data_IF_797864143072
#
_entry.id   IF_797864143072
#
_cell.length_a   1.000
_cell.length_b   1.000
_cell.length_c   1.000
_cell.angle_alpha   90.00
_cell.angle_beta   90.00
_cell.angle_gamma   90.00
#
_symmetry.space_group_name_H-M   'P 1'
#
loop_
_entity.id
_entity.type
_entity.pdbx_description
1 polymer ?
#
# COMPACT_ATOMS: atom_id res chain seq x y z
N UNK A 1 24.51 -14.99 -3.21
CA UNK A 1 23.98 -14.16 -3.62
C UNK A 1 23.91 -13.17 -2.27
N UNK A 2 24.93 -11.98 -2.48
CA UNK A 2 25.09 -10.51 -1.89
C UNK A 2 23.24 -10.34 -0.98
N UNK A 3 23.15 -9.63 0.23
CA UNK A 3 22.10 -9.57 0.48
C UNK A 3 21.73 -8.08 0.27
N UNK A 4 20.86 -8.26 -1.17
CA UNK A 4 20.89 -6.51 -1.79
C UNK A 4 20.19 -5.77 -1.17
N UNK A 5 18.92 -6.22 -0.67
CA UNK A 5 18.19 -5.40 0.03
C UNK A 5 18.97 -5.06 1.89
N UNK A 6 19.62 -5.73 2.16
CA UNK A 6 20.63 -5.03 3.06
C UNK A 6 21.58 -4.13 3.27
N UNK A 7 22.12 -4.08 1.92
CA UNK A 7 23.38 -3.03 1.45
C UNK A 7 22.22 -1.85 0.88
N UNK A 8 21.36 -2.07 0.21
CA UNK A 8 20.96 -0.55 -0.19
C UNK A 8 20.21 0.05 1.38
N UNK A 9 19.74 -0.88 2.34
CA UNK A 9 19.31 -0.04 3.67
C UNK A 9 20.52 0.21 4.37
N UNK A 10 21.57 -0.09 4.19
CA UNK A 10 22.68 0.76 5.21
C UNK A 10 23.48 1.68 4.44
N UNK A 11 22.96 2.02 2.93
CA UNK A 11 23.28 2.81 2.02
C UNK A 11 22.15 3.80 2.76
N UNK A 12 20.75 3.75 2.39
CA UNK A 12 19.89 5.04 3.36
C UNK A 12 20.39 5.47 4.38
N UNK A 13 20.96 4.56 5.51
CA UNK A 13 21.36 4.82 6.53
C UNK A 13 22.49 5.68 6.85
N UNK A 14 23.52 5.51 6.20
CA UNK A 14 24.43 6.03 5.46
C UNK A 14 24.33 7.55 4.83
N UNK A 15 23.78 7.94 3.71
CA UNK A 15 23.09 8.41 3.52
C UNK A 15 22.34 9.67 4.14
N UNK A 16 21.94 9.06 5.51
CA UNK A 16 20.70 9.55 6.55
C UNK A 16 21.61 10.19 7.31
N UNK A 17 22.71 9.75 7.93
CA UNK A 17 23.64 10.28 8.87
C UNK A 17 24.32 11.13 8.26
N UNK A 18 24.84 10.90 6.63
CA UNK A 18 25.62 12.35 5.92
C UNK A 18 24.59 13.62 5.32
N UNK A 19 23.09 13.75 5.85
CA UNK A 19 22.35 14.48 5.28
C UNK A 19 22.09 15.24 6.68
N UNK A 20 22.27 14.63 8.07
CA UNK A 20 22.69 15.28 9.20
C UNK A 20 23.67 16.01 9.56
N UNK A 21 24.86 15.21 9.47
CA UNK A 21 25.43 16.45 9.73
C UNK A 21 26.20 16.79 8.41
N UNK A 22 25.92 16.75 7.39
CA UNK A 22 26.28 17.73 5.87
C UNK A 22 25.49 18.87 6.46
N UNK A 23 24.16 18.58 6.38
CA UNK A 23 23.41 19.41 6.71
C UNK A 23 23.84 20.67 7.90
N UNK A 24 24.31 20.30 8.86
CA UNK A 24 25.01 20.56 9.83
C UNK A 24 26.35 21.29 9.74
N UNK A 25 27.50 20.82 8.88
CA UNK A 25 28.85 21.32 8.84
C UNK A 25 28.52 22.45 7.50
N UNK A 26 27.61 22.27 6.48
CA UNK A 26 27.37 23.15 5.64
C UNK A 26 27.05 25.01 6.44
N UNK A 27 26.24 24.75 6.99
CA UNK A 27 25.58 25.51 8.00
C UNK A 27 26.61 26.32 8.75
N UNK A 28 27.62 25.61 9.14
CA UNK A 28 28.56 25.85 10.14
C UNK A 28 29.84 26.38 9.23
N UNK A 29 29.70 26.27 7.97
CA UNK A 29 31.20 27.17 7.15
C UNK A 29 30.70 28.21 6.42
N UNK A 30 29.74 28.19 5.74
CA UNK A 30 28.69 29.07 5.50
C UNK A 30 27.09 29.04 5.64
N UNK A 31 27.38 30.23 6.70
CA UNK A 31 25.85 30.94 6.97
C UNK A 31 25.18 31.74 6.06
N UNK A 32 25.40 31.81 5.27
CA UNK A 32 24.96 32.94 4.18
C UNK A 32 23.83 31.80 3.37
N UNK A 33 23.63 31.05 3.24
CA UNK A 33 23.22 29.76 2.57
C UNK A 33 21.89 29.45 2.97
N UNK A 34 21.06 29.63 2.45
CA UNK A 34 19.84 29.15 2.58
C UNK A 34 19.50 27.90 3.16
N UNK A 35 19.73 27.47 3.91
CA UNK A 35 20.18 25.77 4.28
C UNK A 35 19.93 26.06 5.75
N UNK A 36 18.67 24.79 6.13
CA UNK A 36 18.83 24.29 7.46
C UNK A 36 19.16 23.13 7.84
N UNK A 37 20.04 23.60 9.10
CA UNK A 37 20.55 22.34 9.75
C UNK A 37 19.46 21.48 10.93
N UNK A 38 19.77 20.42 10.10
CA UNK A 38 18.81 19.51 11.27
C UNK A 38 19.32 19.15 13.02
N UNK A 39 20.46 19.41 13.37
CA UNK A 39 21.18 19.54 14.36
C UNK A 39 20.64 20.83 15.23
N UNK A 40 20.05 21.81 14.60
CA UNK A 40 19.92 22.98 15.10
C UNK A 40 18.63 22.71 15.95
N UNK A 41 18.61 23.66 17.45
CA UNK A 41 17.29 23.86 18.18
C UNK A 41 15.87 23.35 17.00
N UNK A 42 15.73 24.01 16.20
CA UNK A 42 14.63 23.80 15.10
C UNK A 42 14.91 22.86 14.49
N UNK A 43 15.69 22.09 14.16
CA UNK A 43 15.68 21.04 13.02
C UNK A 43 15.57 20.25 14.05
N UNK A 44 16.31 19.29 15.08
CA UNK A 44 16.22 18.66 15.84
C UNK A 44 14.51 18.06 16.48
N UNK A 45 13.83 19.14 16.77
CA UNK A 45 12.61 19.48 17.17
C UNK A 45 11.54 19.28 16.33
N UNK A 46 12.05 19.63 14.63
CA UNK A 46 11.06 18.97 13.74
C UNK A 46 11.51 17.59 13.20
N UNK A 47 12.73 17.30 13.76
CA UNK A 47 13.08 16.06 13.30
C UNK A 47 12.47 14.84 14.13
N UNK A 48 12.43 15.32 15.22
CA UNK A 48 12.07 13.86 16.62
C UNK A 48 10.76 14.18 16.00
N UNK A 49 9.61 15.62 16.25
CA UNK A 49 8.10 15.82 16.42
C UNK A 49 7.34 15.80 15.17
N UNK A 50 7.81 15.54 13.76
CA UNK A 50 7.50 14.98 12.58
C UNK A 50 7.42 13.73 12.13
N UNK A 51 8.18 13.04 12.61
CA UNK A 51 8.70 12.05 12.45
C UNK A 51 7.32 10.69 12.06
N UNK A 52 6.35 10.95 13.17
CA UNK A 52 5.58 10.31 12.85
C UNK A 52 4.26 10.78 11.90
N UNK A 53 4.16 11.74 11.70
CA UNK A 53 4.18 12.49 10.54
C UNK A 53 4.00 12.49 8.87
N UNK A 54 5.37 12.48 9.17
CA UNK A 54 5.92 12.27 7.86
C UNK A 54 5.46 10.96 7.33
N UNK A 55 6.03 9.95 8.09
CA UNK A 55 5.47 8.37 8.16
C UNK A 55 4.13 7.75 8.07
N UNK A 56 3.09 8.53 8.52
CA UNK A 56 1.88 8.69 8.03
C UNK A 56 1.36 9.18 6.70
N UNK A 57 1.12 8.14 5.85
CA UNK A 57 0.78 8.69 4.70
C UNK A 57 0.23 7.62 3.66
N UNK A 58 -0.77 7.57 2.88
CA UNK A 58 -1.76 6.91 2.04
C UNK A 58 -0.58 5.67 1.45
N UNK A 59 0.72 6.02 1.03
CA UNK A 59 1.41 5.31 0.58
C UNK A 59 1.88 3.76 0.97
N UNK A 60 1.88 4.23 2.71
CA UNK A 60 1.98 3.63 3.54
C UNK A 60 0.46 2.74 3.89
N UNK A 61 -0.31 3.09 3.87
CA UNK A 61 -1.94 2.55 4.35
C UNK A 61 -2.06 1.59 2.53
N UNK A 62 -1.38 2.57 1.38
CA UNK A 62 -1.98 1.21 0.08
C UNK A 62 -1.08 0.17 0.19
N UNK A 63 0.47 0.54 0.42
CA UNK A 63 1.17 -0.86 0.52
C UNK A 63 0.50 -1.80 1.92
N UNK A 64 0.43 -1.28 2.52
CA UNK A 64 -0.38 -2.78 4.31
C UNK A 64 -1.69 -3.36 3.10
N UNK A 65 -2.39 -2.48 2.47
CA UNK A 65 -3.79 -3.34 1.90
C UNK A 65 -3.11 -4.16 0.73
N UNK A 66 -2.33 -3.74 -0.28
CA UNK A 66 -1.86 -4.92 -1.29
C UNK A 66 -0.58 -5.80 -0.44
N UNK A 67 -0.05 -5.70 0.35
CA UNK A 67 0.36 -6.75 0.78
C UNK A 67 -0.70 -7.85 1.41
N UNK A 68 -1.57 -7.01 2.08
CA UNK A 68 -2.85 -8.04 2.87
C UNK A 68 -3.30 -8.60 1.33
N UNK A 69 -4.28 -8.07 0.49
CA UNK A 69 -4.49 -8.24 -1.05
C UNK A 69 -3.83 -9.35 -1.49
N UNK A 70 -2.64 -9.31 -1.59
CA UNK A 70 -1.69 -10.59 -2.53
C UNK A 70 -1.58 -11.43 -1.42
N UNK A 71 -1.46 -11.91 -0.40
CA UNK A 71 -1.29 -12.87 0.62
C UNK A 71 -2.79 -13.78 0.21
N UNK A 72 -3.49 -12.93 0.67
CA UNK A 72 -4.76 -13.59 0.53
C UNK A 72 -5.29 -13.98 -1.42
N UNK A 73 -4.72 -13.03 -2.26
CA UNK A 73 -4.94 -13.90 -3.81
C UNK A 73 -4.32 -15.18 -3.64
N UNK A 74 -3.26 -15.21 -3.14
CA UNK A 74 -2.28 -16.27 -3.95
C UNK A 74 -2.65 -17.61 -2.77
N UNK A 75 -2.55 -17.24 -1.54
CA UNK A 75 -2.86 -18.32 -0.46
C UNK A 75 -4.39 -19.50 -0.72
N UNK A 76 -5.28 -18.29 -1.28
CA UNK A 76 -6.56 -18.97 -1.80
C UNK A 76 -6.39 -19.87 -3.21
N UNK A 77 -5.42 -19.53 -3.96
CA UNK A 77 -4.82 -19.67 -4.92
C UNK A 77 -5.46 -19.13 -6.34
N UNK A 78 -6.30 -18.43 -5.69
CA UNK A 78 -7.16 -17.66 -7.05
C UNK A 78 -6.26 -17.10 -8.01
N UNK A 79 -5.20 -17.02 -8.30
CA UNK A 79 -4.35 -16.63 -8.62
C UNK A 79 -3.65 -17.72 -9.79
N UNK A 80 -3.62 -18.85 -9.22
CA UNK A 80 -3.37 -20.04 -10.02
C UNK A 80 -4.36 -20.64 -11.60
N UNK A 81 -5.78 -20.01 -10.63
CA UNK A 81 -6.79 -20.39 -12.17
C UNK A 81 -6.72 -19.35 -13.00
N UNK A 82 -6.97 -17.93 -12.42
CA UNK A 82 -6.79 -16.39 -12.84
C UNK A 82 -5.45 -17.15 -14.23
N UNK A 83 -3.94 -17.45 -13.59
CA UNK A 83 -3.04 -17.88 -14.75
C UNK A 83 -3.58 -18.70 -15.66
N UNK A 84 -4.41 -19.84 -15.15
CA UNK A 84 -4.60 -20.95 -16.00
C UNK A 84 -5.71 -20.22 -17.02
N UNK A 85 -6.51 -19.64 -16.86
CA UNK A 85 -7.45 -19.02 -18.03
C UNK A 85 -7.02 -18.04 -18.78
N UNK A 86 -6.22 -17.17 -18.18
CA UNK A 86 -5.48 -15.73 -19.02
C UNK A 86 -4.70 -16.39 -19.77
N UNK A 87 -3.76 -17.07 -19.27
CA UNK A 87 -2.49 -17.09 -19.80
C UNK A 87 -2.00 -18.71 -20.47
N UNK A 88 -2.95 -20.01 -19.96
CA UNK A 88 -3.30 -20.92 -20.77
C UNK A 88 -4.54 -21.12 -21.73
N UNK A 89 -5.24 -20.11 -21.88
CA UNK A 89 -6.41 -20.43 -22.08
C UNK A 89 -7.29 -21.47 -22.26
N UNK A 90 -7.31 -22.13 -20.84
CA UNK A 90 -7.36 -23.45 -20.78
C UNK A 90 -9.29 -22.96 -20.44
N UNK A 91 -10.13 -24.08 -21.28
CA UNK A 91 -11.12 -24.12 -21.07
C UNK A 91 -11.61 -24.32 -19.70
N UNK A 92 -12.94 -23.47 -19.21
CA UNK A 92 -13.59 -23.40 -18.41
C UNK A 92 -14.80 -24.62 -17.80
N UNK A 93 -14.49 -25.41 -18.88
CA UNK A 93 -14.85 -26.85 -19.08
C UNK A 93 -13.86 -28.05 -18.24
N UNK A 94 -12.53 -27.51 -17.89
CA UNK A 94 -11.52 -28.63 -17.70
C UNK A 94 -11.32 -28.37 -15.87
N UNK A 95 -11.92 -27.46 -15.51
CA UNK A 95 -12.03 -26.86 -14.00
C UNK A 95 -12.90 -28.19 -13.02
N UNK A 96 -12.47 -28.49 -11.83
CA UNK A 96 -13.02 -28.98 -11.39
C UNK A 96 -14.80 -28.59 -10.73
N UNK A 97 -15.66 -28.77 -10.69
CA UNK A 97 -16.69 -28.66 -9.64
C UNK A 97 -16.97 -27.52 -8.78
N UNK A 98 -16.07 -27.77 -7.52
CA UNK A 98 -15.79 -26.63 -6.80
C UNK A 98 -15.17 -25.74 -7.15
N UNK A 99 -14.63 -25.38 -8.09
CA UNK A 99 -13.46 -24.54 -8.70
C UNK A 99 -14.12 -23.87 -9.40
N UNK A 100 -15.59 -23.91 -10.04
CA UNK A 100 -16.28 -23.72 -10.82
C UNK A 100 -17.00 -22.42 -10.13
N UNK A 101 -17.58 -23.54 -8.88
CA UNK A 101 -18.40 -22.92 -8.10
C UNK A 101 -17.64 -21.59 -7.30
N UNK A 102 -16.21 -21.93 -7.14
CA UNK A 102 -15.93 -20.60 -6.47
C UNK A 102 -15.52 -19.67 -7.18
N UNK A 103 -15.18 -19.55 -8.85
CA UNK A 103 -15.11 -18.52 -9.52
C UNK A 103 -16.41 -17.90 -9.43
N UNK A 104 -17.52 -18.81 -9.58
CA UNK A 104 -18.81 -17.68 -10.11
C UNK A 104 -19.21 -17.10 -8.99
N UNK A 105 -18.63 -17.68 -7.32
CA UNK A 105 -18.87 -16.33 -5.93
C UNK A 105 -17.90 -15.32 -6.30
N UNK A 106 -16.88 -14.99 -6.83
CA UNK A 106 -15.52 -14.67 -6.75
C UNK A 106 -16.29 -13.95 -8.02
N UNK A 107 -16.91 -13.72 -8.88
CA UNK A 107 -17.05 -13.21 -9.73
C UNK A 107 -18.30 -12.36 -9.47
N UNK A 108 -19.26 -13.60 -8.45
CA UNK A 108 -20.66 -12.53 -8.06
C UNK A 108 -20.35 -11.23 -6.96
N UNK A 109 -18.96 -11.52 -6.19
CA UNK A 109 -18.83 -10.66 -5.01
C UNK A 109 -17.97 -9.29 -6.06
N UNK A 110 -17.27 -9.55 -7.40
CA UNK A 110 -16.81 -8.29 -7.73
C UNK A 110 -17.87 -7.71 -8.49
N UNK A 111 -18.81 -8.12 -9.33
CA UNK A 111 -20.20 -7.65 -9.86
C UNK A 111 -21.23 -6.93 -9.36
N UNK A 112 -21.09 -7.88 -7.74
CA UNK A 112 -21.89 -6.96 -7.12
C UNK A 112 -21.52 -5.78 -6.48
N UNK A 113 -19.92 -5.52 -5.88
CA UNK A 113 -19.27 -4.39 -5.73
C UNK A 113 -19.27 -3.42 -6.97
N UNK A 114 -19.17 -3.86 -8.06
CA UNK A 114 -19.23 -2.66 -9.22
C UNK A 114 -21.08 -1.85 -8.90
N UNK A 115 -21.46 -2.90 -8.65
CA UNK A 115 -23.44 -2.67 -9.01
C UNK A 115 -23.57 -1.86 -7.49
N UNK A 116 -23.16 -1.78 -6.78
CA UNK A 116 -23.12 -0.99 -5.24
C UNK A 116 -22.30 0.24 -5.68
N UNK A 117 -21.07 0.45 -5.90
CA UNK A 117 -19.86 1.56 -6.23
C UNK A 117 -21.16 2.31 -7.25
N UNK A 118 -21.86 1.71 -8.00
CA UNK A 118 -22.66 2.59 -9.25
C UNK A 118 -23.81 2.87 -8.33
N UNK A 119 -24.62 2.33 -7.59
CA UNK A 119 -25.71 2.98 -6.91
C UNK A 119 -25.49 4.00 -5.97
N UNK A 120 -24.25 3.74 -4.93
CA UNK A 120 -23.66 4.59 -4.44
C UNK A 120 -23.55 5.63 -5.04
N UNK A 121 -22.79 5.88 -6.30
CA UNK A 121 -22.82 7.34 -7.05
C UNK A 121 -23.99 7.99 -7.90
N UNK A 122 -25.09 7.42 -8.02
CA UNK A 122 -26.42 7.61 -9.03
C UNK A 122 -27.34 8.10 -7.96
N UNK A 123 -27.39 7.24 -6.56
CA UNK A 123 -28.49 7.82 -5.22
C UNK A 123 -28.56 9.28 -5.61
N UNK A 124 -29.19 9.69 -5.28
CA UNK A 124 -29.52 11.26 -5.19
C UNK A 124 -28.62 12.06 -3.94
N UNK A 125 -28.68 11.32 -2.90
CA UNK A 125 -27.93 11.36 -1.92
C UNK A 125 -26.52 11.80 -1.90
N UNK A 126 -26.10 11.05 -3.35
CA UNK A 126 -24.85 10.56 -3.67
C UNK A 126 -23.46 10.70 -2.07
N UNK A 127 -23.39 9.89 -1.55
CA UNK A 127 -22.53 9.88 -0.39
C UNK A 127 -20.89 10.11 -0.49
N UNK A 128 -20.90 9.31 -2.19
CA UNK A 128 -19.47 9.37 -2.35
C UNK A 128 -18.99 10.13 -3.37
N UNK A 129 -19.91 11.34 -4.23
CA UNK A 129 -19.65 11.90 -4.61
C UNK A 129 -19.16 13.40 -4.10
N UNK A 130 -18.29 14.26 -4.60
CA UNK A 130 -18.06 15.57 -4.15
C UNK A 130 -19.33 16.95 -3.48
N UNK A 131 -19.45 17.64 -3.07
CA UNK A 131 -20.83 18.14 -2.77
C UNK A 131 -21.08 18.99 -4.33
N UNK A 132 -19.79 18.85 -5.07
CA UNK A 132 -19.99 19.71 -6.57
C UNK A 132 -20.08 18.42 -7.42
N UNK A 133 -20.91 17.57 -7.15
CA UNK A 133 -21.05 16.27 -8.41
C UNK A 133 -19.69 15.91 -9.23
N UNK A 134 -18.97 16.33 -8.25
CA UNK A 134 -17.60 15.87 -9.32
C UNK A 134 -17.10 14.30 -8.66
N UNK A 135 -16.71 13.46 -9.36
CA UNK A 135 -16.06 12.38 -9.55
C UNK A 135 -14.39 12.42 -9.03
N UNK A 136 -13.88 13.61 -9.38
CA UNK A 136 -12.69 14.20 -8.91
C UNK A 136 -12.78 15.26 -8.44
N UNK A 137 -11.80 15.89 -7.08
CA UNK A 137 -11.69 14.82 -6.28
C UNK A 137 -12.97 14.73 -5.09
N UNK A 138 -13.18 13.13 -5.35
CA UNK A 138 -14.47 12.99 -4.24
C UNK A 138 -13.87 11.64 -3.10
N UNK A 139 -15.18 11.86 -2.14
CA UNK A 139 -14.84 10.62 -1.58
C UNK A 139 -14.38 9.40 -2.09
N UNK A 140 -15.27 9.06 -3.31
CA UNK A 140 -15.09 7.87 -4.02
C UNK A 140 -13.32 7.64 -5.04
N UNK A 141 -12.89 8.55 -5.26
CA UNK A 141 -11.70 9.00 -5.83
C UNK A 141 -10.51 8.60 -4.45
N UNK A 142 -10.61 8.96 -3.54
CA UNK A 142 -10.12 8.93 -2.23
C UNK A 142 -9.81 7.48 -1.78
N UNK A 143 -11.68 6.99 -1.53
CA UNK A 143 -11.61 5.33 -1.33
C UNK A 143 -11.25 4.35 -2.30
N UNK A 144 -10.74 4.37 -3.42
CA UNK A 144 -10.50 3.45 -4.55
C UNK A 144 -9.70 2.48 -4.41
N UNK A 145 -8.33 2.70 -3.91
CA UNK A 145 -7.33 2.40 -3.60
C UNK A 145 -7.79 1.14 -2.54
N UNK A 146 -7.94 1.24 -1.41
CA UNK A 146 -8.96 1.17 -0.38
C UNK A 146 -9.81 -0.08 -0.61
N UNK A 147 -10.93 0.67 -1.06
CA UNK A 147 -12.17 -0.45 -2.18
C UNK A 147 -11.37 -1.44 -2.84
N UNK A 148 -10.80 -1.41 -4.23
CA UNK A 148 -9.95 -2.16 -4.54
C UNK A 148 -9.01 -3.47 -3.95
N UNK A 149 -8.19 -2.95 -3.21
CA UNK A 149 -8.29 -3.90 -2.33
C UNK A 149 -8.82 -4.81 -1.31
N UNK A 150 -10.12 -4.19 -0.92
CA UNK A 150 -10.94 -4.79 -0.21
C UNK A 150 -11.74 -5.69 -1.29
N UNK A 151 -11.95 -5.16 -2.13
CA UNK A 151 -12.75 -6.25 -2.86
C UNK A 151 -12.16 -7.78 -3.59
N UNK A 152 -10.64 -7.59 -3.77
CA UNK A 152 -10.05 -8.39 -4.21
C UNK A 152 -9.46 -9.49 -2.38
N UNK A 153 -9.23 -8.78 -1.41
CA UNK A 153 -9.82 -9.66 -0.31
C UNK A 153 -10.79 -10.40 -0.12
N UNK A 154 -11.88 -9.79 -0.15
CA UNK A 154 -13.09 -10.80 0.15
C UNK A 154 -13.53 -11.49 -1.03
N UNK A 155 -13.60 -11.47 -2.62
CA UNK A 155 -13.41 -12.36 -3.43
C UNK A 155 -12.52 -13.23 -3.34
N UNK A 156 -11.29 -13.53 -3.02
CA UNK A 156 -9.90 -14.22 -2.66
C UNK A 156 -10.56 -15.24 -1.86
N UNK A 157 -11.09 -15.10 -0.78
CA UNK A 157 -11.76 -15.61 0.71
C UNK A 157 -12.70 -16.21 0.04
N UNK A 158 -13.95 -15.45 -0.50
CA UNK A 158 -15.28 -16.60 -0.87
C UNK A 158 -14.90 -17.90 -1.58
N UNK A 159 -13.36 -17.67 -2.40
CA UNK A 159 -13.07 -18.18 -3.82
C UNK A 159 -12.46 -19.21 -2.62
N UNK A 160 -11.64 -19.10 -1.96
CA UNK A 160 -10.55 -20.00 -0.93
C UNK A 160 -11.51 -20.91 -0.04
N UNK A 161 -12.64 -20.61 0.21
CA UNK A 161 -13.62 -21.36 1.03
C UNK A 161 -14.49 -22.28 0.22
N UNK A 162 -14.80 -21.65 -1.30
CA UNK A 162 -15.91 -22.39 -1.90
C UNK A 162 -14.97 -23.45 -2.54
N UNK A 163 -13.77 -23.23 -2.59
CA UNK A 163 -12.98 -24.74 -2.88
C UNK A 163 -12.93 -25.29 -1.76
N UNK A 164 -12.94 -25.40 -1.01
CA UNK A 164 -12.22 -26.16 0.82
C UNK A 164 -10.89 -26.39 0.72
N UNK A 165 -9.92 -24.73 -0.50
CA UNK A 165 -9.22 -24.38 0.58
C UNK A 165 -8.37 -23.70 1.89
N UNK A 166 -9.27 -23.01 2.13
CA UNK A 166 -9.46 -22.33 3.37
C UNK A 166 -10.40 -23.09 4.26
N UNK A 167 -10.27 -24.03 4.65
CA UNK A 167 -11.30 -24.72 5.94
C UNK A 167 -12.04 -24.40 7.22
N UNK A 168 -10.88 -23.42 7.78
CA UNK A 168 -11.03 -22.93 9.38
C UNK A 168 -10.69 -21.45 8.71
N UNK A 169 -11.36 -20.95 10.25
CA UNK A 169 -11.21 -19.46 10.48
C UNK A 169 -10.04 -18.85 10.49
N UNK A 170 -8.81 -20.17 11.23
CA UNK A 170 -7.43 -19.62 11.23
C UNK A 170 -6.67 -19.88 10.04
N UNK A 171 -6.94 -20.74 9.05
CA UNK A 171 -6.38 -20.80 7.80
C UNK A 171 -7.09 -19.61 6.84
N UNK A 172 -7.66 -18.77 7.30
CA UNK A 172 -7.95 -17.20 6.82
C UNK A 172 -7.43 -16.13 7.50
N UNK A 173 -7.24 -16.28 8.80
CA UNK A 173 -6.36 -14.92 9.00
C UNK A 173 -5.31 -15.45 8.81
N UNK A 174 -4.60 -16.30 8.96
CA UNK A 174 -2.82 -17.04 8.32
C UNK A 174 -2.90 -16.52 6.64
N UNK A 175 -4.32 -16.44 5.92
CA UNK A 175 -4.00 -16.01 4.43
C UNK A 175 -3.79 -14.55 4.33
N UNK A 176 -4.40 -14.17 5.50
CA UNK A 176 -4.29 -12.43 5.49
C UNK A 176 -2.93 -12.13 6.16
N UNK A 177 -2.36 -12.94 7.22
CA UNK A 177 -0.89 -12.59 7.92
C UNK A 177 -0.20 -13.12 6.73
N UNK A 178 -0.01 -13.83 5.77
CA UNK A 178 1.29 -14.27 5.20
C UNK A 178 1.34 -13.06 3.93
N UNK A 179 0.38 -12.29 3.45
CA UNK A 179 0.86 -11.21 2.75
C UNK A 179 1.83 -10.05 3.38
N UNK A 180 1.83 -9.66 4.49
CA UNK A 180 2.64 -9.14 5.34
C UNK A 180 3.84 -9.52 5.72
N UNK A 181 4.06 -11.15 5.97
CA UNK A 181 5.29 -11.84 6.10
C UNK A 181 5.64 -11.60 4.66
N UNK A 182 5.24 -11.74 3.50
CA UNK A 182 5.60 -11.69 2.31
C UNK A 182 6.82 -10.54 1.81
N UNK A 183 6.22 -9.09 2.53
CA UNK A 183 6.47 -8.00 1.97
C UNK A 183 7.11 -7.43 3.10
N UNK A 184 7.18 -8.04 4.40
CA UNK A 184 8.31 -7.88 5.69
C UNK A 184 9.45 -6.72 5.24
N UNK A 185 10.17 -7.26 4.03
CA UNK A 185 11.32 -6.66 4.18
C UNK A 185 11.16 -5.35 3.15
N UNK A 186 9.91 -4.76 3.02
CA UNK A 186 9.55 -3.38 2.45
C UNK A 186 9.22 -2.23 2.99
N UNK A 187 8.61 -2.95 4.46
CA UNK A 187 8.26 -2.12 5.38
C UNK A 187 9.37 -1.03 6.01
N UNK A 188 10.50 -1.60 6.33
CA UNK A 188 11.89 -1.35 6.82
C UNK A 188 12.76 -0.29 5.70
N UNK A 189 12.14 -0.78 4.45
CA UNK A 189 12.78 0.36 3.43
C UNK A 189 11.84 1.57 3.51
N UNK A 190 10.26 1.56 2.89
CA UNK A 190 9.79 2.63 3.00
C UNK A 190 10.17 3.63 3.65
N UNK A 191 10.47 2.88 5.27
CA UNK A 191 10.38 4.30 6.76
C UNK A 191 12.03 4.45 6.32
N UNK A 192 13.03 3.87 5.86
CA UNK A 192 14.15 4.57 5.48
C UNK A 192 13.89 5.71 4.38
N UNK A 193 13.15 5.03 3.53
CA UNK A 193 13.46 6.26 2.09
C UNK A 193 12.25 7.10 2.26
N UNK A 194 11.20 7.37 3.01
CA UNK A 194 10.19 8.71 3.54
C UNK A 194 11.19 9.68 4.20
N UNK A 195 11.76 8.87 5.70
CA UNK A 195 12.25 9.38 6.04
C UNK A 195 13.91 10.29 5.84
N UNK A 196 14.35 9.97 4.71
CA UNK A 196 15.40 10.77 4.35
C UNK A 196 14.61 11.55 3.41
N UNK A 197 13.63 11.04 2.40
CA UNK A 197 13.16 11.91 1.64
C UNK A 197 13.37 13.62 2.59
N UNK A 198 11.83 13.20 3.87
CA UNK A 198 11.55 14.45 4.29
C UNK A 198 12.55 15.36 4.81
N UNK A 199 14.05 14.12 5.57
CA UNK A 199 15.36 15.14 5.96
C UNK A 199 15.59 15.63 4.95
N UNK A 200 15.90 15.67 3.67
CA UNK A 200 16.42 16.29 2.44
C UNK A 200 15.47 17.45 2.23
N UNK A 201 14.24 17.33 2.25
CA UNK A 201 13.14 18.41 2.32
C UNK A 201 13.04 19.62 3.30
N UNK A 202 13.35 19.22 4.22
CA UNK A 202 13.92 20.05 5.48
C UNK A 202 14.99 20.82 4.97
N UNK A 203 16.01 19.74 4.96
CA UNK A 203 17.74 20.82 5.02
C UNK A 203 17.33 21.74 3.42
N UNK A 204 16.77 21.31 2.33
CA UNK A 204 16.70 22.53 1.53
C UNK A 204 15.28 23.56 1.40
N UNK A 205 14.91 23.50 2.63
CA UNK A 205 13.66 24.44 2.72
C UNK A 205 13.01 24.21 1.47
N UNK A 206 12.71 23.20 0.85
CA UNK A 206 11.63 22.82 -0.16
C UNK A 206 10.21 22.56 0.54
N UNK A 207 9.18 23.68 0.06
CA UNK A 207 8.18 24.12 0.57
C UNK A 207 7.25 23.17 0.37
N UNK A 208 7.40 21.54 0.50
CA UNK A 208 6.60 20.52 0.14
C UNK A 208 5.41 21.03 0.32
N UNK A 209 4.04 21.58 0.34
CA UNK A 209 3.14 21.76 0.87
C UNK A 209 2.29 20.36 0.12
N UNK A 210 2.33 18.91 0.88
CA UNK A 210 1.26 18.13 0.52
C UNK A 210 0.43 18.63 1.29
N UNK A 211 -0.70 18.61 0.09
CA UNK A 211 -2.20 18.82 0.55
C UNK A 211 -2.59 17.39 0.79
#
# INVERSE_FOLDING_TARGET
>A
MKNKYGIIALGLMVLQLLTVFGSWLVTAAFPDVNINSLLSGRGFRWFVGQFTNNLKSDMLVWLLLFSIAWGVYKTSGLHDILCKLVCRKNKFSDFRYRERVGIRLALFDFVFFIALSIIFTMLPESPLLSVTGSLFPSSFSLGLIPALSSIVIVSSLSYGVACGKLKTLSEAYDSISSGLVFCSKLFPMYILVVQLFYMIAYVFNLNLSIY
#
